data_IF_082643413297
#
_entry.id   IF_082643413297
#
_cell.length_a   1.000
_cell.length_b   1.000
_cell.length_c   1.000
_cell.angle_alpha   90.00
_cell.angle_beta   90.00
_cell.angle_gamma   90.00
#
_symmetry.space_group_name_H-M   'P 1'
#
loop_
_entity.id
_entity.type
_entity.pdbx_description
1 polymer ?
#
# COMPACT_ATOMS: atom_id res chain seq x y z
N UNK A 1 -24.13 -8.31 -60.53
CA UNK A 1 -24.67 -9.15 -61.61
C UNK A 1 -25.52 -9.67 -60.39
N UNK A 2 -26.95 -9.74 -61.19
CA UNK A 2 -27.40 -8.52 -61.87
C UNK A 2 -28.58 -7.58 -61.05
N UNK A 3 -29.16 -6.93 -61.68
CA UNK A 3 -30.08 -5.24 -61.67
C UNK A 3 -31.70 -6.18 -61.73
N UNK A 4 -32.82 -5.64 -62.06
CA UNK A 4 -33.72 -4.41 -61.41
C UNK A 4 -34.66 -3.93 -61.32
N UNK A 5 -35.09 -3.40 -60.58
CA UNK A 5 -36.70 -3.21 -59.91
C UNK A 5 -37.66 -3.28 -61.20
N UNK A 6 -38.88 -3.38 -60.76
CA UNK A 6 -40.34 -2.70 -60.39
C UNK A 6 -41.37 -3.17 -59.63
N UNK A 7 -41.84 -2.09 -59.28
CA UNK A 7 -43.23 -1.14 -59.27
C UNK A 7 -44.10 -1.83 -60.79
N UNK A 8 -45.69 -1.43 -60.63
CA UNK A 8 -46.26 -1.18 -59.30
C UNK A 8 -48.28 -1.27 -59.57
N UNK A 9 -48.77 -1.09 -58.59
CA UNK A 9 -50.15 -0.85 -59.05
C UNK A 9 -50.82 -2.25 -59.21
N UNK A 10 -52.63 -2.28 -58.82
CA UNK A 10 -53.58 -2.06 -57.96
C UNK A 10 -54.75 -2.78 -58.03
N UNK A 11 -55.96 -2.35 -57.86
CA UNK A 11 -56.98 -1.81 -57.01
C UNK A 11 -57.95 -2.70 -56.39
N UNK A 12 -58.77 -1.99 -55.21
CA UNK A 12 -59.70 -1.13 -54.82
C UNK A 12 -61.46 -1.76 -54.32
N UNK A 13 -62.08 -1.21 -53.77
CA UNK A 13 -63.35 -1.45 -53.65
C UNK A 13 -63.47 -2.14 -51.96
N UNK A 14 -64.50 -2.20 -51.40
CA UNK A 14 -65.77 -1.03 -50.95
C UNK A 14 -65.94 -0.63 -49.88
N UNK A 15 -67.04 0.74 -49.77
CA UNK A 15 -67.30 1.43 -48.73
C UNK A 15 -67.86 0.89 -47.48
N UNK A 16 -67.76 1.70 -46.76
CA UNK A 16 -69.30 2.51 -45.60
C UNK A 16 -69.00 3.15 -44.74
N UNK A 17 -69.68 4.33 -44.49
CA UNK A 17 -70.06 5.50 -44.06
C UNK A 17 -69.95 5.18 -42.35
N UNK A 18 -69.59 6.82 -41.73
CA UNK A 18 -70.46 7.15 -40.52
C UNK A 18 -72.27 7.74 -40.32
N UNK A 19 -72.69 7.31 -38.85
CA UNK A 19 -72.99 8.96 -38.76
C UNK A 19 -72.43 9.67 -37.41
N UNK A 20 -72.51 10.96 -36.94
CA UNK A 20 -72.12 11.75 -36.55
C UNK A 20 -73.19 11.44 -35.12
N UNK A 21 -72.60 12.20 -33.68
CA UNK A 21 -73.35 13.22 -32.91
C UNK A 21 -71.71 14.51 -32.34
N UNK A 22 -72.75 15.41 -31.66
CA UNK A 22 -72.01 15.97 -31.71
C UNK A 22 -71.58 16.25 -30.09
N UNK A 23 -70.78 17.09 -29.70
CA UNK A 23 -70.92 17.25 -28.25
C UNK A 23 -69.47 18.03 -28.02
N UNK A 24 -69.23 19.32 -26.87
CA UNK A 24 -68.43 20.74 -27.35
C UNK A 24 -67.11 20.32 -26.97
N UNK A 25 -66.68 21.73 -27.92
CA UNK A 25 -65.57 21.75 -27.67
C UNK A 25 -64.47 21.92 -26.31
N UNK A 26 -63.07 21.35 -26.10
CA UNK A 26 -62.50 21.57 -25.15
C UNK A 26 -61.67 22.55 -25.29
N UNK A 27 -61.43 23.50 -23.94
CA UNK A 27 -60.28 24.57 -24.10
C UNK A 27 -58.63 24.17 -24.11
N UNK A 28 -57.97 25.40 -24.84
CA UNK A 28 -56.47 25.12 -25.58
C UNK A 28 -55.93 24.54 -24.02
N UNK A 29 -54.87 23.31 -24.14
CA UNK A 29 -54.19 23.23 -23.23
C UNK A 29 -52.30 24.27 -22.94
N UNK A 30 -53.02 24.94 -21.78
CA UNK A 30 -51.45 25.87 -21.42
C UNK A 30 -50.06 25.16 -20.83
N UNK A 31 -50.79 23.68 -20.39
CA UNK A 31 -49.52 22.75 -19.99
C UNK A 31 -48.57 22.82 -20.83
N UNK A 32 -48.40 23.27 -22.00
CA UNK A 32 -47.41 22.45 -22.79
C UNK A 32 -46.22 23.46 -22.24
N UNK A 33 -46.23 25.22 -21.93
CA UNK A 33 -45.68 26.03 -21.59
C UNK A 33 -45.11 25.52 -20.11
N UNK A 34 -45.77 24.92 -18.97
CA UNK A 34 -45.43 24.97 -17.98
C UNK A 34 -44.65 23.57 -17.40
N UNK A 35 -44.78 22.39 -18.30
CA UNK A 35 -43.87 21.48 -18.31
C UNK A 35 -42.55 21.88 -18.92
N UNK A 36 -42.45 22.49 -19.84
CA UNK A 36 -40.98 23.10 -19.97
C UNK A 36 -40.78 23.83 -19.10
N UNK A 37 -41.10 24.70 -18.11
CA UNK A 37 -40.58 25.02 -17.16
C UNK A 37 -40.32 24.08 -15.53
N UNK A 38 -41.12 23.31 -15.78
CA UNK A 38 -40.72 21.87 -15.01
C UNK A 38 -39.19 20.99 -15.31
N UNK A 39 -38.93 21.06 -16.76
CA UNK A 39 -37.63 20.41 -16.84
C UNK A 39 -36.76 21.23 -16.97
N UNK A 40 -36.70 22.35 -16.51
CA UNK A 40 -35.69 23.50 -16.28
C UNK A 40 -35.47 23.42 -14.63
N UNK A 41 -36.17 23.26 -14.04
CA UNK A 41 -36.23 23.04 -12.55
C UNK A 41 -35.69 21.39 -11.36
N UNK A 42 -35.72 20.04 -12.54
CA UNK A 42 -34.96 18.96 -12.04
C UNK A 42 -33.56 17.87 -12.25
N UNK A 43 -32.97 18.76 -12.63
CA UNK A 43 -31.81 18.07 -12.52
C UNK A 43 -31.57 17.57 -11.20
N UNK A 44 -32.10 17.91 -10.19
CA UNK A 44 -31.73 17.52 -8.95
C UNK A 44 -31.74 15.82 -8.51
N UNK A 45 -33.40 15.93 -9.01
CA UNK A 45 -34.19 14.71 -8.66
C UNK A 45 -33.82 13.70 -9.51
N UNK A 46 -33.28 13.84 -10.82
CA UNK A 46 -32.97 12.95 -11.83
C UNK A 46 -31.51 12.31 -11.37
N UNK A 47 -30.53 13.26 -10.70
CA UNK A 47 -29.23 12.70 -10.63
C UNK A 47 -29.45 12.38 -9.07
N UNK A 48 -30.14 12.38 -8.30
CA UNK A 48 -30.88 11.54 -7.03
C UNK A 48 -31.53 10.27 -7.49
N UNK A 49 -32.24 10.35 -8.49
CA UNK A 49 -33.14 8.42 -8.96
C UNK A 49 -31.76 8.07 -9.66
N UNK A 50 -30.81 8.59 -10.58
CA UNK A 50 -29.33 7.87 -10.62
C UNK A 50 -28.81 7.44 -9.88
N UNK A 51 -28.31 7.96 -8.67
CA UNK A 51 -28.24 8.05 -7.61
C UNK A 51 -28.51 6.74 -6.74
N UNK A 52 -29.29 6.64 -6.48
CA UNK A 52 -30.43 5.50 -5.90
C UNK A 52 -30.58 4.43 -6.60
N UNK A 53 -30.52 4.38 -8.17
CA UNK A 53 -30.59 3.17 -9.21
C UNK A 53 -28.87 2.81 -9.00
N UNK A 54 -28.00 3.63 -9.19
CA UNK A 54 -26.49 2.64 -9.10
C UNK A 54 -26.40 2.43 -7.79
N UNK A 55 -26.87 2.86 -6.76
CA UNK A 55 -26.81 2.10 -5.40
C UNK A 55 -27.66 0.73 -5.11
N UNK A 56 -28.79 1.04 -5.64
CA UNK A 56 -29.99 -0.40 -5.70
C UNK A 56 -29.21 -1.56 -6.78
N UNK A 57 -28.37 -1.17 -7.57
CA UNK A 57 -27.78 -1.78 -8.75
C UNK A 57 -26.57 -2.65 -7.98
N UNK A 58 -25.79 -1.52 -7.42
CA UNK A 58 -24.85 -2.07 -6.50
C UNK A 58 -25.01 -3.21 -5.45
N UNK A 59 -26.05 -2.55 -4.91
CA UNK A 59 -26.90 -3.91 -4.10
C UNK A 59 -27.32 -4.91 -4.21
N UNK A 60 -27.48 -5.19 -5.45
CA UNK A 60 -28.01 -5.86 -6.07
C UNK A 60 -27.26 -6.70 -6.34
N UNK A 61 -25.79 -6.54 -7.21
CA UNK A 61 -25.05 -6.70 -7.64
C UNK A 61 -24.39 -7.86 -6.22
N UNK A 62 -23.90 -7.20 -5.18
CA UNK A 62 -23.56 -7.59 -3.76
C UNK A 62 -24.21 -9.02 -3.09
N UNK A 63 -25.75 -8.91 -3.55
CA UNK A 63 -26.58 -9.14 -2.51
C UNK A 63 -26.76 -10.47 -3.80
N UNK A 64 -26.67 -10.69 -4.62
CA UNK A 64 -26.42 -11.78 -5.45
C UNK A 64 -25.42 -12.78 -5.45
N UNK A 65 -24.19 -12.20 -5.10
CA UNK A 65 -23.06 -12.71 -4.57
C UNK A 65 -23.11 -13.56 -3.59
N UNK A 66 -23.77 -12.78 -2.28
CA UNK A 66 -23.88 -13.02 -1.44
C UNK A 66 -25.11 -14.53 -1.16
N UNK A 67 -25.77 -14.50 -1.88
CA UNK A 67 -27.02 -15.48 -1.52
C UNK A 67 -26.31 -16.71 -2.78
N UNK A 68 -25.64 -16.46 -3.88
CA UNK A 68 -24.45 -17.88 -4.63
C UNK A 68 -23.94 -18.24 -3.35
N UNK A 69 -23.31 -17.32 -2.73
CA UNK A 69 -21.96 -17.54 -2.27
C UNK A 69 -22.33 -17.26 -0.79
N UNK A 70 -22.88 -18.51 0.10
CA UNK A 70 -23.24 -17.99 1.46
C UNK A 70 -22.12 -17.58 2.60
N UNK A 71 -21.65 -16.64 2.55
CA UNK A 71 -20.51 -16.13 3.07
C UNK A 71 -21.22 -15.76 5.13
N UNK A 72 -19.83 -15.46 5.87
CA UNK A 72 -20.57 -15.00 7.01
C UNK A 72 -19.86 -13.49 7.02
N UNK A 73 -20.95 -13.49 7.13
CA UNK A 73 -20.89 -11.62 7.99
C UNK A 73 -19.91 -11.96 9.38
N UNK A 74 -18.82 -12.47 9.49
CA UNK A 74 -18.05 -12.37 10.76
C UNK A 74 -17.37 -11.84 10.46
N UNK A 75 -18.35 -10.38 11.46
CA UNK A 75 -17.52 -9.02 12.14
C UNK A 75 -16.30 -9.63 12.96
N UNK A 76 -15.26 -9.04 12.35
CA UNK A 76 -13.85 -9.02 13.16
C UNK A 76 -14.49 -8.36 14.47
N UNK A 77 -14.19 -9.03 15.48
CA UNK A 77 -14.22 -8.69 17.03
C UNK A 77 -13.33 -7.45 16.85
N UNK A 78 -13.72 -6.16 17.41
CA UNK A 78 -12.91 -4.92 17.36
C UNK A 78 -12.08 -5.74 19.16
N UNK A 79 -11.56 -5.77 19.19
CA UNK A 79 -10.34 -5.91 20.76
C UNK A 79 -11.06 -4.77 21.44
N UNK A 80 -11.29 -5.36 22.55
CA UNK A 80 -12.11 -4.43 23.55
C UNK A 80 -10.64 -3.12 23.87
N UNK A 81 -10.89 -1.86 23.82
CA UNK A 81 -9.96 -1.46 24.56
C UNK A 81 -9.42 -1.35 25.80
N UNK A 82 -8.50 -1.56 26.14
CA UNK A 82 -7.73 -2.15 27.32
C UNK A 82 -7.79 -0.69 28.47
N UNK A 83 -7.48 -0.74 29.72
CA UNK A 83 -7.87 -0.27 30.46
C UNK A 83 -7.02 1.26 30.44
N UNK A 84 -7.42 2.35 30.89
CA UNK A 84 -6.73 3.59 30.81
C UNK A 84 -5.20 3.86 31.20
N UNK A 85 -4.82 2.52 31.75
CA UNK A 85 -3.22 2.74 32.41
C UNK A 85 -1.93 2.41 31.35
N UNK A 86 -2.90 1.86 30.42
CA UNK A 86 -1.19 1.71 29.14
C UNK A 86 -0.92 2.32 27.76
N UNK A 87 0.21 3.30 27.90
CA UNK A 87 0.25 4.01 26.92
C UNK A 87 1.41 3.60 26.49
N UNK A 88 1.63 3.05 25.18
CA UNK A 88 2.82 2.50 24.56
C UNK A 88 3.94 3.43 24.10
N UNK A 89 5.04 3.52 24.50
CA UNK A 89 6.02 4.77 23.97
C UNK A 89 6.77 3.96 22.64
N UNK A 90 7.05 5.01 21.81
CA UNK A 90 7.02 3.99 20.49
C UNK A 90 8.46 5.13 20.24
N UNK A 91 9.40 4.48 19.37
CA UNK A 91 10.88 5.18 19.10
C UNK A 91 10.34 4.50 17.23
N UNK A 92 10.72 5.46 16.37
CA UNK A 92 10.65 5.05 15.07
C UNK A 92 12.16 5.18 14.46
N UNK A 93 13.09 4.07 13.70
CA UNK A 93 14.40 4.28 12.78
C UNK A 93 14.06 4.09 11.58
N UNK A 94 14.73 5.12 10.76
CA UNK A 94 13.83 5.53 9.49
C UNK A 94 12.74 6.48 9.32
N UNK A 95 12.54 7.97 9.05
CA UNK A 95 11.72 8.51 9.21
C UNK A 95 11.46 9.49 7.53
N UNK A 96 11.93 8.73 6.61
CA UNK A 96 11.76 8.88 5.37
C UNK A 96 10.33 8.52 4.57
N UNK A 97 10.63 8.63 3.43
CA UNK A 97 9.47 8.48 2.74
C UNK A 97 8.33 7.38 3.12
N UNK A 98 9.07 6.10 3.58
CA UNK A 98 8.02 4.85 4.28
C UNK A 98 7.78 5.35 5.44
N UNK A 99 9.23 5.57 6.92
CA UNK A 99 8.88 6.13 7.85
C UNK A 99 7.97 6.87 7.81
N UNK A 100 7.52 7.79 7.42
CA UNK A 100 6.23 8.62 7.17
C UNK A 100 4.92 8.55 6.69
N UNK A 101 5.24 7.53 5.91
CA UNK A 101 3.47 6.60 5.87
C UNK A 101 2.80 6.30 7.17
N UNK A 102 4.53 5.74 7.87
CA UNK A 102 3.95 4.57 9.17
C UNK A 102 3.82 5.27 10.40
N UNK A 103 4.12 6.67 10.10
CA UNK A 103 3.53 7.68 11.53
C UNK A 103 2.47 8.37 11.19
N UNK A 104 2.00 8.40 9.95
CA UNK A 104 0.49 8.50 9.66
C UNK A 104 -0.75 7.39 9.72
N UNK A 105 -0.13 6.13 9.90
CA UNK A 105 -0.77 4.98 10.25
C UNK A 105 -0.87 4.66 11.65
N UNK A 106 0.09 5.76 12.49
CA UNK A 106 0.04 5.90 13.83
C UNK A 106 -0.51 7.24 14.40
N UNK A 107 -1.25 7.91 13.64
CA UNK A 107 -1.74 9.31 14.08
C UNK A 107 -0.95 10.11 13.83
N UNK A 108 0.42 10.44 13.69
CA UNK A 108 1.18 11.42 13.89
C UNK A 108 1.84 11.95 12.34
N UNK A 109 1.50 13.23 12.25
CA UNK A 109 2.02 13.97 10.92
C UNK A 109 2.12 15.27 11.04
N UNK A 110 3.63 15.63 9.69
CA UNK A 110 3.86 17.03 10.01
C UNK A 110 2.70 18.09 9.82
N UNK A 111 2.62 19.08 11.14
CA UNK A 111 2.10 20.69 10.68
C UNK A 111 1.73 20.96 8.96
N UNK A 112 2.63 20.60 8.39
CA UNK A 112 2.80 20.99 6.77
C UNK A 112 2.15 20.04 5.96
N UNK A 113 1.71 18.69 6.53
CA UNK A 113 1.27 17.71 5.92
C UNK A 113 -0.09 17.70 6.06
N UNK A 114 -0.52 18.17 7.25
CA UNK A 114 -2.24 18.30 7.96
C UNK A 114 -2.58 19.67 7.11
N UNK A 115 -1.94 20.56 7.27
CA UNK A 115 -2.23 21.44 6.52
C UNK A 115 -2.87 21.33 5.28
N UNK A 116 -1.94 21.07 4.16
CA UNK A 116 -1.78 20.33 2.97
C UNK A 116 -3.28 19.81 3.11
N UNK A 117 -3.24 18.58 3.59
CA UNK A 117 -4.38 17.70 3.15
C UNK A 117 -5.62 18.54 3.21
N UNK A 118 -5.67 19.47 4.48
CA UNK A 118 -6.85 20.31 5.04
C UNK A 118 -7.49 21.64 3.57
N UNK A 119 -5.97 22.12 2.84
CA UNK A 119 -6.49 22.76 1.42
C UNK A 119 -6.82 21.99 0.88
N UNK A 120 -5.95 20.48 0.75
CA UNK A 120 -6.75 19.76 -0.81
C UNK A 120 -8.23 19.40 -0.20
N UNK A 121 -8.66 18.99 0.74
CA UNK A 121 -10.42 18.64 0.94
C UNK A 121 -10.81 19.99 0.97
N UNK A 122 -10.89 21.07 1.09
CA UNK A 122 -11.52 22.07 0.90
C UNK A 122 -11.78 22.80 -0.88
N UNK A 123 -10.68 22.02 -1.29
CA UNK A 123 -10.52 22.98 -3.28
C UNK A 123 -11.03 21.21 -3.77
N UNK A 124 -11.15 20.14 -3.19
CA UNK A 124 -12.32 19.07 -3.75
C UNK A 124 -13.13 18.05 -2.51
N UNK A 125 -14.03 18.65 -2.20
CA UNK A 125 -15.21 17.72 -1.61
C UNK A 125 -15.24 16.18 -1.23
N UNK A 126 -14.79 15.65 -2.40
CA UNK A 126 -14.62 14.00 -2.26
C UNK A 126 -13.36 13.54 -1.88
N UNK A 127 -12.59 14.77 -1.61
CA UNK A 127 -10.69 14.07 -1.31
C UNK A 127 -11.72 14.08 0.66
N UNK A 128 -11.51 12.57 1.29
CA UNK A 128 -12.01 12.37 2.03
C UNK A 128 -10.37 12.65 3.20
N UNK A 129 -9.52 11.94 2.55
CA UNK A 129 -7.79 12.24 3.22
C UNK A 129 -7.86 12.79 4.74
N UNK A 130 -8.24 14.11 4.49
CA UNK A 130 -8.38 15.07 5.48
C UNK A 130 -9.62 14.16 6.64
N UNK A 131 -10.49 14.32 6.57
CA UNK A 131 -11.12 13.68 7.81
C UNK A 131 -10.68 12.41 8.18
N UNK A 132 -10.88 11.42 6.95
CA UNK A 132 -9.76 10.03 7.30
C UNK A 132 -8.51 10.33 8.21
N UNK A 133 -7.88 11.23 8.28
CA UNK A 133 -6.84 11.43 9.75
C UNK A 133 -6.90 11.89 10.33
N UNK A 134 -8.22 12.71 10.86
CA UNK A 134 -8.55 13.57 11.90
C UNK A 134 -9.43 12.17 12.80
N UNK A 135 -10.18 11.28 12.08
CA UNK A 135 -11.43 10.14 12.43
C UNK A 135 -10.31 8.94 13.01
N UNK A 136 -9.32 9.12 12.34
CA UNK A 136 -8.14 7.74 12.94
C UNK A 136 -8.59 7.38 14.37
N UNK A 137 -8.52 6.17 14.56
CA UNK A 137 -8.70 6.15 16.80
C UNK A 137 -7.16 6.39 16.78
N UNK A 138 -7.35 6.56 18.48
CA UNK A 138 -6.44 6.57 19.39
C UNK A 138 -5.86 5.62 19.71
N UNK A 139 -4.66 5.00 19.49
CA UNK A 139 -3.89 3.54 19.43
C UNK A 139 -3.44 3.85 20.62
N UNK A 140 -3.35 5.13 21.11
CA UNK A 140 -3.06 5.13 22.90
C UNK A 140 -1.23 4.33 22.68
N UNK A 141 -0.94 5.60 21.68
CA UNK A 141 0.79 5.49 21.44
C UNK A 141 0.98 7.06 21.51
N UNK A 142 2.37 6.93 22.83
CA UNK A 142 3.44 8.01 22.37
C UNK A 142 4.55 8.00 21.34
N UNK A 143 4.70 8.50 20.45
CA UNK A 143 6.38 8.89 20.01
C UNK A 143 6.90 9.18 20.98
N UNK A 144 8.17 8.90 21.21
CA UNK A 144 8.90 9.43 22.08
C UNK A 144 10.44 9.17 21.91
N UNK A 145 10.65 8.38 20.27
CA UNK A 145 12.20 8.49 20.12
C UNK A 145 12.04 8.69 18.70
N UNK A 146 12.96 9.33 17.97
CA UNK A 146 13.30 9.46 16.72
C UNK A 146 14.35 9.26 16.00
N UNK A 147 15.23 8.29 14.96
CA UNK A 147 16.89 8.31 14.62
C UNK A 147 16.49 7.96 12.98
N UNK A 148 17.06 8.54 12.38
CA UNK A 148 17.75 9.09 10.93
C UNK A 148 18.70 9.71 11.00
N UNK A 149 19.39 8.94 9.57
CA UNK A 149 20.84 9.41 9.35
C UNK A 149 20.99 10.47 8.57
N UNK A 150 20.09 10.89 7.56
CA UNK A 150 19.33 12.59 6.83
C UNK A 150 18.61 13.14 8.19
N UNK A 151 19.52 14.31 8.44
CA UNK A 151 19.06 15.56 9.27
C UNK A 151 17.21 15.85 9.40
N UNK A 152 17.34 15.88 7.95
CA UNK A 152 15.92 16.67 7.47
C UNK A 152 14.65 15.25 7.99
N UNK A 153 14.93 14.05 7.70
CA UNK A 153 13.96 13.04 7.95
C UNK A 153 13.78 13.48 9.23
N UNK A 154 14.94 13.47 10.35
CA UNK A 154 14.51 13.43 11.84
C UNK A 154 14.08 14.41 12.27
N UNK A 155 14.57 15.58 12.03
CA UNK A 155 13.00 16.68 12.31
C UNK A 155 11.96 16.97 11.47
N UNK A 156 11.61 16.21 10.44
CA UNK A 156 10.21 15.63 10.27
C UNK A 156 9.49 14.91 11.05
N UNK A 157 9.93 13.57 11.54
CA UNK A 157 10.12 12.77 12.13
C UNK A 157 9.75 13.07 13.82
N UNK A 158 10.19 14.25 14.46
CA UNK A 158 9.92 15.12 15.46
C UNK A 158 8.54 16.13 15.59
N UNK A 159 9.07 16.47 14.01
CA UNK A 159 7.61 17.69 13.74
C UNK A 159 6.16 16.61 13.93
N UNK A 160 6.43 15.85 13.28
CA UNK A 160 5.23 14.81 13.36
C UNK A 160 4.47 14.04 14.70
N UNK A 161 5.76 13.28 15.37
CA UNK A 161 5.50 13.06 16.86
C UNK A 161 4.91 14.38 18.16
N UNK A 162 5.51 15.23 17.43
CA UNK A 162 5.02 17.05 18.45
C UNK A 162 3.32 17.11 18.09
N UNK A 163 3.32 16.84 16.76
CA UNK A 163 2.04 17.03 16.51
C UNK A 163 0.86 16.43 17.13
N UNK A 164 0.55 15.85 18.31
CA UNK A 164 -0.11 15.12 18.81
C UNK A 164 -1.84 15.40 18.58
N UNK A 165 -2.16 16.46 18.47
CA UNK A 165 -3.81 17.21 18.25
C UNK A 165 -3.78 17.01 16.74
N UNK A 166 -3.10 16.60 15.89
CA UNK A 166 -3.19 16.29 14.29
C UNK A 166 -3.80 17.74 13.59
N UNK A 167 -2.99 18.82 14.14
CA UNK A 167 -3.15 20.40 13.49
C UNK A 167 -2.46 20.59 12.24
N UNK A 168 -2.94 21.90 11.81
CA UNK A 168 -1.83 22.52 10.78
C UNK A 168 -0.89 23.47 11.27
N UNK A 169 0.13 24.19 10.45
CA UNK A 169 1.38 25.12 10.83
C UNK A 169 1.03 25.77 11.52
N UNK A 170 -0.07 26.55 12.11
CA UNK A 170 0.03 27.65 13.10
C UNK A 170 -0.80 26.47 14.54
N UNK A 171 -0.53 25.27 15.08
CA UNK A 171 -1.56 24.51 15.70
C UNK A 171 -1.06 24.58 17.28
N UNK A 172 -1.62 23.98 18.00
CA UNK A 172 -0.55 23.18 18.81
C UNK A 172 0.04 22.15 19.42
N UNK A 173 0.74 21.77 19.81
CA UNK A 173 1.88 21.06 19.51
C UNK A 173 2.00 20.16 21.19
N UNK A 174 2.48 19.16 21.26
CA UNK A 174 2.45 18.35 22.37
C UNK A 174 4.36 18.11 22.65
N UNK A 175 4.76 17.47 23.51
CA UNK A 175 6.52 17.57 23.61
C UNK A 175 7.33 16.62 22.78
N UNK A 176 8.49 17.38 22.06
CA UNK A 176 8.48 16.16 20.70
C UNK A 176 9.20 15.41 20.84
N UNK A 177 9.56 14.36 20.23
CA UNK A 177 10.15 13.71 20.72
C UNK A 177 11.38 13.26 20.57
N UNK A 178 12.73 12.72 21.08
CA UNK A 178 14.25 12.74 21.60
C UNK A 178 14.42 12.16 20.51
N UNK A 179 15.11 13.26 19.55
CA UNK A 179 16.42 12.94 18.37
C UNK A 179 17.57 11.63 19.17
N UNK A 180 17.80 10.82 18.35
CA UNK A 180 19.16 10.21 18.89
C UNK A 180 19.79 10.32 17.21
N UNK A 181 21.04 10.17 17.44
CA UNK A 181 22.20 9.93 16.13
C UNK A 181 21.96 8.41 15.72
N UNK A 182 22.26 7.49 16.96
CA UNK A 182 22.69 6.35 16.33
C UNK A 182 21.28 5.58 16.88
N UNK A 183 21.05 4.44 16.30
CA UNK A 183 19.91 3.48 16.79
C UNK A 183 20.36 3.01 17.76
N UNK A 184 21.36 2.42 18.47
CA UNK A 184 21.80 1.81 19.70
C UNK A 184 21.63 2.70 20.77
N UNK A 185 21.39 3.44 20.65
CA UNK A 185 21.12 4.31 21.79
C UNK A 185 19.16 4.87 21.57
N UNK A 186 19.00 5.14 20.88
CA UNK A 186 17.47 4.70 21.03
C UNK A 186 17.03 3.43 21.47
N UNK A 187 17.69 2.69 20.95
CA UNK A 187 17.21 0.92 21.49
C UNK A 187 17.69 0.85 23.41
N UNK A 188 19.09 1.43 23.56
CA UNK A 188 19.42 1.49 24.91
C UNK A 188 18.01 2.56 25.73
N UNK A 189 17.41 3.17 25.21
CA UNK A 189 16.42 4.22 25.73
C UNK A 189 15.34 3.69 26.69
N UNK A 190 15.40 4.42 28.27
CA UNK A 190 14.27 3.91 28.94
C UNK A 190 13.13 4.26 28.42
N UNK A 191 12.35 4.95 27.76
CA UNK A 191 11.21 5.60 27.59
C UNK A 191 11.01 4.97 26.34
N UNK A 192 11.32 4.19 25.78
CA UNK A 192 10.92 3.24 24.48
C UNK A 192 10.99 1.97 24.52
N UNK A 193 9.68 1.48 24.41
CA UNK A 193 8.78 0.02 24.55
C UNK A 193 8.72 -0.56 23.14
N UNK A 194 8.84 0.17 22.08
CA UNK A 194 8.14 -0.46 20.64
C UNK A 194 9.28 0.27 19.92
N UNK A 195 9.43 -0.01 18.86
CA UNK A 195 10.46 0.14 17.46
C UNK A 195 9.52 0.05 16.44
N UNK A 196 9.50 1.07 15.51
CA UNK A 196 9.27 0.99 14.20
C UNK A 196 10.27 1.28 13.25
N UNK A 197 10.83 0.03 12.80
CA UNK A 197 12.15 0.12 11.80
C UNK A 197 11.26 0.07 10.31
N UNK A 198 11.54 1.22 9.62
CA UNK A 198 11.55 1.69 8.10
C UNK A 198 12.84 1.92 7.25
N UNK A 199 14.47 1.70 7.22
CA UNK A 199 15.58 1.99 7.32
C UNK A 199 15.65 1.49 5.69
N UNK A 200 16.36 1.53 5.32
CA UNK A 200 16.59 0.39 3.85
C UNK A 200 16.87 -0.97 4.11
N UNK A 201 16.67 -1.96 3.39
CA UNK A 201 16.54 -3.61 3.76
C UNK A 201 17.90 -4.20 4.51
N UNK A 202 19.14 -3.37 3.49
CA UNK A 202 20.08 -3.78 4.63
C UNK A 202 20.73 -3.57 5.88
N UNK A 203 19.88 -3.20 6.67
CA UNK A 203 19.74 -2.66 7.71
C UNK A 203 18.69 -3.34 8.58
N UNK A 204 17.38 -3.72 8.12
CA UNK A 204 15.99 -4.44 8.89
C UNK A 204 16.60 -5.96 9.77
N UNK A 205 17.41 -6.47 9.02
CA UNK A 205 17.83 -7.84 9.79
C UNK A 205 18.55 -7.90 10.95
N UNK A 206 19.51 -6.45 10.82
CA UNK A 206 20.29 -6.19 12.34
C UNK A 206 19.74 -5.46 12.82
N UNK A 207 18.92 -4.56 12.46
CA UNK A 207 18.54 -3.36 13.44
C UNK A 207 16.88 -4.17 14.10
N UNK A 208 16.32 -5.33 13.36
CA UNK A 208 14.95 -6.11 14.23
C UNK A 208 15.70 -6.82 15.30
N UNK A 209 16.95 -7.28 15.01
CA UNK A 209 17.86 -8.42 15.96
C UNK A 209 18.39 -7.76 17.18
N UNK A 210 18.66 -6.49 17.16
CA UNK A 210 19.50 -5.92 18.45
C UNK A 210 18.25 -5.12 19.15
N UNK A 211 17.32 -4.93 18.44
CA UNK A 211 15.77 -4.57 19.26
C UNK A 211 15.34 -5.34 19.80
N UNK A 212 15.48 -6.54 19.79
CA UNK A 212 14.46 -7.71 20.46
C UNK A 212 15.72 -7.86 21.41
N UNK A 213 17.23 -8.03 21.32
CA UNK A 213 18.15 -8.24 22.70
C UNK A 213 18.28 -7.18 23.06
N UNK A 214 17.57 -5.91 22.94
CA UNK A 214 17.38 -4.70 23.69
C UNK A 214 16.09 -4.76 24.38
N UNK A 215 15.34 -5.62 24.64
CA UNK A 215 14.22 -5.92 25.21
C UNK A 215 12.76 -4.94 24.47
N UNK A 216 12.78 -4.85 23.07
CA UNK A 216 12.17 -3.94 22.50
C UNK A 216 10.78 -4.93 21.69
N UNK A 217 9.48 -4.20 21.85
CA UNK A 217 9.00 -4.78 21.00
C UNK A 217 8.81 -3.93 19.01
N UNK A 218 8.38 -4.87 18.07
CA UNK A 218 9.16 -4.82 16.94
C UNK A 218 8.09 -4.47 15.68
N UNK A 219 7.61 -3.57 15.16
CA UNK A 219 7.43 -3.97 14.10
C UNK A 219 8.03 -3.26 12.80
N UNK A 220 8.74 -4.19 12.01
CA UNK A 220 9.48 -4.14 10.95
C UNK A 220 9.31 -3.99 9.32
N UNK A 221 9.61 -3.28 8.23
CA UNK A 221 9.43 -2.94 7.20
C UNK A 221 9.41 -4.00 6.48
N UNK A 222 9.31 -4.34 5.58
CA UNK A 222 8.90 -5.49 4.72
C UNK A 222 10.14 -4.73 3.35
N UNK A 223 10.82 -5.63 3.25
CA UNK A 223 11.81 -7.50 3.16
C UNK A 223 12.21 -7.82 4.77
N UNK A 224 11.57 -8.37 5.63
CA UNK A 224 12.74 -8.55 6.90
C UNK A 224 13.54 -8.75 6.93
N UNK A 225 14.89 -8.86 5.89
CA UNK A 225 15.76 -9.17 6.11
C UNK A 225 16.26 -9.10 4.37
N UNK A 226 17.95 -8.99 4.64
CA UNK A 226 18.55 -8.85 3.16
C UNK A 226 19.68 -9.99 2.23
N UNK A 227 19.93 -11.04 3.66
CA UNK A 227 20.35 -12.52 2.76
C UNK A 227 19.08 -13.15 4.08
N UNK A 228 19.38 -14.78 3.49
CA UNK A 228 18.37 -15.61 4.18
C UNK A 228 19.33 -16.57 5.40
N UNK A 229 20.25 -16.69 5.55
CA UNK A 229 21.11 -16.62 7.18
C UNK A 229 20.46 -15.73 8.44
N UNK A 230 19.86 -14.70 7.83
CA UNK A 230 19.71 -13.33 8.28
C UNK A 230 18.22 -13.56 8.93
N UNK A 231 17.60 -14.26 7.76
CA UNK A 231 15.92 -14.88 7.84
C UNK A 231 16.07 -15.80 8.82
N UNK A 232 16.92 -16.96 9.32
CA UNK A 232 16.62 -17.64 10.22
C UNK A 232 17.50 -17.35 11.80
N UNK A 233 18.42 -16.44 11.38
CA UNK A 233 18.98 -15.63 13.16
C UNK A 233 17.90 -15.20 13.65
N UNK A 234 16.96 -14.13 12.81
CA UNK A 234 15.65 -13.33 13.24
C UNK A 234 14.55 -14.29 13.80
N UNK A 235 14.24 -15.43 12.62
CA UNK A 235 13.51 -15.99 13.53
C UNK A 235 13.56 -16.56 15.05
N UNK A 236 14.60 -17.34 14.36
CA UNK A 236 15.22 -17.48 16.24
C UNK A 236 15.36 -17.07 17.65
N UNK A 237 15.74 -15.83 17.29
CA UNK A 237 15.93 -14.30 18.07
C UNK A 237 14.23 -13.94 18.27
N UNK A 238 13.19 -14.17 17.77
CA UNK A 238 11.96 -14.26 17.94
C UNK A 238 11.58 -14.67 18.52
N UNK A 239 11.39 -16.35 18.15
CA UNK A 239 11.09 -17.33 19.00
C UNK A 239 11.86 -17.80 20.22
N UNK A 240 12.62 -16.86 20.34
CA UNK A 240 13.45 -17.45 21.77
C UNK A 240 12.86 -16.19 22.53
N UNK A 241 12.58 -15.05 22.52
CA UNK A 241 11.93 -13.77 23.40
C UNK A 241 10.47 -13.93 23.65
N UNK A 242 10.25 -13.10 24.45
CA UNK A 242 9.13 -12.95 24.64
C UNK A 242 8.92 -11.20 24.26
N UNK A 243 9.25 -11.27 23.16
CA UNK A 243 8.89 -9.55 22.68
C UNK A 243 7.68 -9.61 21.21
N UNK A 244 6.45 -9.27 21.27
CA UNK A 244 6.01 -8.97 19.68
C UNK A 244 6.98 -8.62 18.93
N UNK A 245 7.04 -9.21 17.74
CA UNK A 245 7.37 -9.05 16.08
C UNK A 245 6.24 -8.56 15.24
N UNK A 246 6.50 -7.97 14.31
CA UNK A 246 5.10 -7.74 13.53
C UNK A 246 6.13 -7.10 12.14
N UNK A 247 6.14 -7.78 10.96
CA UNK A 247 6.33 -8.10 9.80
C UNK A 247 5.40 -6.81 8.87
N UNK A 248 5.85 -5.87 8.34
CA UNK A 248 5.02 -4.61 7.55
C UNK A 248 3.93 -4.91 6.49
N UNK A 249 3.44 -5.97 6.39
CA UNK A 249 2.74 -6.41 4.96
C UNK A 249 1.15 -5.79 5.16
N UNK A 250 1.01 -4.62 4.71
CA UNK A 250 -0.13 -3.89 5.04
C UNK A 250 -1.59 -4.35 4.10
N UNK A 251 -1.09 -5.50 3.23
CA UNK A 251 -2.48 -5.77 2.71
C UNK A 251 -2.90 -7.10 3.44
N UNK A 252 -2.57 -7.64 4.57
CA UNK A 252 -2.90 -8.22 5.47
C UNK A 252 -4.23 -7.92 6.17
N UNK A 253 -5.15 -6.81 6.02
CA UNK A 253 -7.00 -6.40 6.41
C UNK A 253 -7.44 -6.30 4.87
N UNK A 254 -7.10 -6.71 4.01
CA UNK A 254 -7.95 -6.81 2.33
C UNK A 254 -8.85 -7.60 2.23
N UNK A 255 -9.99 -7.39 2.56
CA UNK A 255 -11.61 -8.05 2.50
C UNK A 255 -11.47 -9.49 1.81
N UNK A 256 -10.76 -8.78 0.28
CA UNK A 256 -11.27 -9.28 -0.56
C UNK A 256 -10.38 -11.03 -0.77
N UNK A 257 -9.18 -10.45 0.10
CA UNK A 257 -8.29 -12.01 0.11
C UNK A 257 -9.01 -12.80 0.97
N UNK A 258 -10.29 -12.78 2.13
CA UNK A 258 -10.33 -13.38 3.18
C UNK A 258 -12.16 -13.81 2.12
N UNK A 259 -12.71 -13.14 1.32
CA UNK A 259 -13.56 -13.67 0.43
C UNK A 259 -13.09 -14.62 -0.65
N UNK A 260 -11.56 -14.21 -1.01
CA UNK A 260 -11.21 -15.44 -1.57
C UNK A 260 -11.14 -16.48 -1.61
N UNK A 261 -10.07 -16.64 0.04
CA UNK A 261 -9.74 -17.67 0.71
C UNK A 261 -11.16 -18.46 1.36
N UNK A 262 -12.77 -17.96 1.42
CA UNK A 262 -13.58 -18.78 1.43
C UNK A 262 -14.22 -18.97 0.79
N UNK A 263 -14.25 -18.80 -0.51
CA UNK A 263 -14.29 -19.21 -1.85
C UNK A 263 -13.63 -20.47 -2.05
N UNK A 264 -12.43 -20.62 -2.12
CA UNK A 264 -11.47 -21.93 -2.28
C UNK A 264 -11.74 -22.94 -0.93
N UNK A 265 -11.77 -22.46 -0.23
CA UNK A 265 -12.46 -23.66 1.12
C UNK A 265 -13.93 -24.32 1.16
N UNK A 266 -14.96 -23.59 0.20
CA UNK A 266 -16.10 -24.13 -0.01
C UNK A 266 -16.21 -24.77 -0.98
N UNK A 267 -14.56 -25.15 -1.95
CA UNK A 267 -14.25 -25.51 -3.27
C UNK A 267 -14.99 -25.76 -4.41
N UNK A 268 -15.18 -24.01 -4.46
CA UNK A 268 -16.30 -24.02 -5.62
C UNK A 268 -15.93 -23.49 -6.59
N UNK A 269 -14.25 -23.75 -7.08
CA UNK A 269 -13.20 -23.23 -8.30
C UNK A 269 -12.46 -24.74 -8.20
N UNK A 270 -12.78 -25.76 -7.64
CA UNK A 270 -12.23 -27.21 -7.40
C UNK A 270 -10.36 -26.69 -7.64
N UNK A 271 -9.84 -27.76 -7.61
CA UNK A 271 -8.26 -27.92 -7.66
C UNK A 271 -7.70 -26.57 -8.53
N UNK A 272 -6.82 -25.53 -7.96
CA UNK A 272 -6.16 -24.38 -7.96
C UNK A 272 -4.88 -25.19 -8.76
N UNK A 273 -4.98 -25.10 -10.55
CA UNK A 273 -3.72 -25.44 -10.90
C UNK A 273 -2.45 -24.39 -11.43
N UNK A 274 -3.40 -23.11 -11.52
CA UNK A 274 -2.05 -21.84 -11.70
C UNK A 274 -3.14 -21.01 -10.80
N UNK A 275 -2.06 -19.87 -10.35
CA UNK A 275 -2.34 -18.54 -9.80
C UNK A 275 -1.48 -17.92 -10.52
N UNK A 276 -1.72 -16.66 -11.12
CA UNK A 276 -1.14 -15.43 -11.77
C UNK A 276 -1.39 -13.59 -10.86
N UNK A 277 -0.83 -13.46 -10.98
CA UNK A 277 -0.50 -12.04 -10.35
C UNK A 277 0.89 -11.24 -10.75
N UNK A 278 0.56 -9.80 -10.53
CA UNK A 278 1.97 -8.85 -11.21
C UNK A 278 1.92 -7.49 -10.35
N UNK A 279 2.84 -6.94 -10.70
CA UNK A 279 2.82 -5.21 -9.86
C UNK A 279 3.33 -4.29 -10.60
N UNK A 280 2.50 -3.27 -12.05
CA UNK A 280 3.34 -2.75 -12.80
C UNK A 280 3.22 -1.05 -11.99
N UNK A 281 4.22 -0.69 -12.23
CA UNK A 281 4.52 0.73 -11.61
C UNK A 281 5.28 1.47 -12.94
N UNK A 282 4.53 2.64 -13.84
CA UNK A 282 4.51 3.10 -15.41
C UNK A 282 5.06 4.47 -15.30
N UNK A 283 5.91 4.56 -13.54
CA UNK A 283 6.06 6.37 -13.73
C UNK A 283 7.35 6.29 -12.66
N UNK A 284 8.47 7.34 -12.89
CA UNK A 284 9.77 7.04 -12.16
C UNK A 284 9.64 7.38 -11.10
N UNK A 285 8.59 7.85 -10.29
CA UNK A 285 7.98 7.73 -8.78
C UNK A 285 8.21 5.92 -8.62
N UNK A 286 7.48 5.36 -9.01
CA UNK A 286 7.07 3.95 -8.88
C UNK A 286 8.39 2.86 -9.15
N UNK A 287 9.22 3.20 -10.25
CA UNK A 287 10.40 2.85 -10.46
C UNK A 287 11.49 3.71 -9.63
N UNK A 288 11.13 3.81 -8.30
CA UNK A 288 12.13 4.56 -7.41
C UNK A 288 12.98 5.79 -7.94
N UNK A 289 12.77 5.97 -9.35
CA UNK A 289 13.42 7.60 -9.59
C UNK A 289 12.93 9.06 -8.98
N UNK A 290 13.29 9.00 -7.39
CA UNK A 290 12.73 10.59 -6.46
C UNK A 290 13.80 11.43 -7.02
N UNK A 291 12.62 12.39 -6.78
CA UNK A 291 14.07 13.54 -6.75
C UNK A 291 15.03 13.60 -5.51
N UNK A 292 16.08 13.75 -5.50
CA UNK A 292 16.89 13.90 -4.48
C UNK A 292 16.69 15.44 -3.49
N UNK A 293 16.44 15.40 -2.30
CA UNK A 293 16.14 16.38 -1.29
C UNK A 293 17.41 17.68 -1.43
N UNK A 294 16.89 18.62 -1.94
CA UNK A 294 17.98 19.88 -1.73
C UNK A 294 19.16 20.00 -0.91
N UNK A 295 18.63 19.65 0.12
CA UNK A 295 19.52 19.74 1.51
C UNK A 295 20.56 18.82 2.15
N UNK A 296 20.58 17.31 0.72
CA UNK A 296 21.60 16.36 1.05
C UNK A 296 22.17 16.09 0.56
N UNK A 297 23.32 16.18 1.56
CA UNK A 297 24.69 16.69 0.92
C UNK A 297 25.43 15.66 2.62
N UNK A 298 26.88 15.90 2.34
CA UNK A 298 27.84 15.31 3.60
C UNK A 298 27.92 15.22 4.62
N UNK A 299 27.58 16.52 5.36
CA UNK A 299 27.09 17.29 6.25
C UNK A 299 25.59 16.89 6.83
N UNK A 300 24.44 16.75 6.32
CA UNK A 300 23.32 16.32 6.76
C UNK A 300 22.77 14.78 6.56
N UNK A 301 23.68 14.21 5.86
CA UNK A 301 23.57 13.13 5.94
C UNK A 301 25.01 11.81 5.90
N UNK A 302 24.58 10.82 7.61
CA UNK A 302 25.93 10.36 7.95
C UNK A 302 25.67 8.97 7.12
N UNK A 303 26.48 9.16 6.02
CA UNK A 303 26.80 8.59 5.08
C UNK A 303 27.56 6.76 5.93
N UNK A 304 28.64 6.98 7.06
CA UNK A 304 28.61 5.50 7.29
C UNK A 304 28.11 4.86 8.57
N UNK A 305 27.24 5.63 8.89
CA UNK A 305 25.66 4.69 9.27
C UNK A 305 24.74 4.37 8.15
N UNK A 306 24.66 5.04 6.81
CA UNK A 306 23.89 4.53 5.83
C UNK A 306 24.73 3.43 5.36
N UNK A 307 26.04 3.61 5.24
CA UNK A 307 27.06 1.98 4.64
C UNK A 307 26.74 0.94 5.58
N UNK A 308 27.09 0.91 6.88
CA UNK A 308 26.11 -0.16 7.83
C UNK A 308 27.97 -0.57 8.70
N UNK A 309 27.63 -1.37 9.13
CA UNK A 309 28.69 -2.09 10.12
C UNK A 309 29.21 -2.89 9.42
N UNK A 310 31.08 -2.82 8.89
CA UNK A 310 32.02 -3.49 8.20
C UNK A 310 32.11 -5.31 8.40
N UNK A 311 31.52 -5.72 9.36
CA UNK A 311 31.38 -7.01 9.33
C UNK A 311 30.19 -7.63 8.49
N UNK A 312 29.25 -6.96 9.10
CA UNK A 312 27.54 -7.43 8.59
C UNK A 312 28.18 -6.82 6.96
N UNK A 313 28.63 -6.15 6.52
CA UNK A 313 29.06 -5.67 4.64
C UNK A 313 29.82 -7.36 4.81
N UNK A 314 30.92 -7.30 5.08
CA UNK A 314 31.59 -8.36 4.77
C UNK A 314 30.46 -9.62 4.26
N UNK A 315 30.11 -10.40 5.34
CA UNK A 315 28.83 -11.23 5.55
C UNK A 315 28.13 -11.25 4.00
N UNK A 316 27.53 -10.22 3.89
CA UNK A 316 27.05 -9.94 2.63
C UNK A 316 27.88 -10.22 1.76
N UNK A 317 29.38 -9.86 1.29
CA UNK A 317 29.58 -9.71 0.22
C UNK A 317 30.43 -11.19 0.30
N UNK A 318 30.73 -11.53 1.44
CA UNK A 318 31.14 -13.25 1.47
C UNK A 318 30.01 -14.28 0.74
N UNK A 319 28.50 -14.04 1.27
CA UNK A 319 27.13 -14.58 0.77
C UNK A 319 26.86 -14.19 -1.08
N UNK A 320 27.11 -13.37 -0.93
CA UNK A 320 27.43 -12.65 -2.66
C UNK A 320 28.00 -13.18 -3.66
N UNK A 321 29.49 -13.67 -3.49
CA UNK A 321 30.58 -13.84 -3.71
C UNK A 321 30.24 -15.84 -3.75
N UNK A 322 29.24 -16.45 -3.05
CA UNK A 322 29.38 -17.50 -2.55
C UNK A 322 28.42 -18.18 -3.75
N UNK A 323 27.30 -17.47 -4.03
CA UNK A 323 25.88 -17.05 -4.87
C UNK A 323 26.54 -16.99 -6.23
N UNK A 324 27.45 -16.80 -6.57
CA UNK A 324 27.90 -15.71 -7.76
C UNK A 324 27.34 -14.76 -8.34
N UNK A 325 26.85 -13.63 -7.06
CA UNK A 325 26.26 -12.72 -7.55
C UNK A 325 26.77 -11.45 -7.36
N UNK A 326 28.07 -11.17 -7.00
CA UNK A 326 29.36 -10.91 -7.09
C UNK A 326 29.00 -9.37 -7.97
N UNK A 327 29.44 -9.89 -9.12
CA UNK A 327 28.73 -9.14 -10.25
C UNK A 327 27.65 -8.18 -10.84
N UNK A 328 26.87 -8.14 -9.54
CA UNK A 328 25.76 -7.47 -9.24
C UNK A 328 25.71 -6.20 -8.57
N UNK A 329 26.62 -6.38 -7.82
CA UNK A 329 26.76 -5.33 -6.97
C UNK A 329 27.80 -3.85 -7.52
N UNK A 330 27.06 -2.73 -6.66
CA UNK A 330 26.88 -1.69 -7.53
C UNK A 330 28.97 -1.11 -8.43
N UNK A 331 28.77 -0.42 -9.11
CA UNK A 331 29.72 -0.35 -9.82
C UNK A 331 30.80 0.69 -9.42
N UNK A 332 29.98 1.46 -8.16
CA UNK A 332 30.89 2.43 -7.66
C UNK A 332 31.19 1.62 -5.76
N UNK A 333 32.32 1.71 -5.00
CA UNK A 333 32.30 0.99 -3.52
C UNK A 333 31.50 1.51 -2.67
N UNK A 334 31.22 0.99 -1.58
CA UNK A 334 30.14 1.22 -0.74
C UNK A 334 30.42 2.78 -0.07
N UNK A 335 32.36 2.89 0.46
CA UNK A 335 32.20 3.96 1.28
C UNK A 335 32.19 5.53 0.48
N UNK A 336 31.99 5.43 -1.11
CA UNK A 336 31.68 6.76 -2.18
C UNK A 336 30.57 6.95 -1.41
N UNK A 337 30.53 8.05 -1.28
CA UNK A 337 29.22 9.16 -0.85
C UNK A 337 28.30 9.22 -2.17
N UNK A 338 27.37 9.36 -2.11
CA UNK A 338 26.39 8.92 -3.60
C UNK A 338 24.61 9.29 -2.89
N UNK A 339 24.31 10.54 -3.14
CA UNK A 339 22.74 10.98 -3.07
C UNK A 339 22.15 10.09 -3.60
N UNK A 340 22.25 9.39 -4.62
CA UNK A 340 21.15 8.85 -5.44
C UNK A 340 21.28 7.37 -5.05
N UNK A 341 22.22 6.66 -4.50
CA UNK A 341 22.26 5.55 -3.59
C UNK A 341 21.51 5.68 -2.11
N UNK A 342 21.99 7.17 -1.67
CA UNK A 342 21.09 7.13 -0.63
C UNK A 342 20.03 7.59 -1.16
N UNK A 343 19.27 8.49 -2.07
CA UNK A 343 17.93 8.34 -2.03
C UNK A 343 17.02 7.68 -2.66
N UNK A 344 17.78 6.76 -3.29
CA UNK A 344 17.14 5.72 -4.60
C UNK A 344 17.75 4.65 -4.15
N UNK A 345 17.85 4.46 -2.67
CA UNK A 345 18.87 2.59 -2.83
C UNK A 345 18.29 1.56 -3.15
N UNK A 346 16.74 1.43 -3.84
CA UNK A 346 16.20 0.49 -4.10
C UNK A 346 16.47 -0.04 -5.34
N UNK A 347 17.28 0.60 -5.97
CA UNK A 347 18.49 0.66 -7.51
C UNK A 347 19.16 -0.36 -7.57
N UNK A 348 20.15 -0.33 -6.60
CA UNK A 348 21.27 -1.05 -6.04
C UNK A 348 21.22 -2.58 -4.68
N UNK A 349 21.44 -3.48 -5.32
CA UNK A 349 21.83 -4.38 -4.66
C UNK A 349 22.23 -4.47 -3.16
N UNK A 350 23.10 -3.70 -2.85
CA UNK A 350 24.16 -3.77 -2.28
C UNK A 350 22.83 -2.76 -0.97
N UNK A 351 22.09 -2.38 -1.40
CA UNK A 351 21.19 -1.76 -0.12
C UNK A 351 19.68 -2.21 0.09
N UNK A 352 19.27 -3.52 -0.89
CA UNK A 352 17.70 -3.35 -1.38
C UNK A 352 17.83 -4.79 -1.78
N UNK A 353 16.82 -5.73 -1.70
CA UNK A 353 16.40 -7.17 -2.38
C UNK A 353 15.75 -6.85 -3.58
N UNK A 354 15.23 -5.58 -4.29
CA UNK A 354 15.07 -5.35 -5.18
C UNK A 354 13.54 -5.48 -5.57
N UNK A 355 12.75 -5.70 -6.35
CA UNK A 355 11.59 -6.06 -7.05
C UNK A 355 10.64 -7.35 -6.03
N UNK A 356 11.94 -7.75 -5.66
CA UNK A 356 11.45 -9.23 -5.18
C UNK A 356 11.21 -8.71 -3.35
N UNK A 357 11.48 -8.03 -2.69
CA UNK A 357 11.22 -7.53 -1.33
C UNK A 357 10.71 -6.05 -1.40
N UNK A 358 10.68 -5.92 -2.38
CA UNK A 358 9.98 -3.76 -2.45
C UNK A 358 7.75 -4.34 -3.14
N UNK A 359 8.43 -5.43 -3.99
CA UNK A 359 6.76 -5.64 -4.58
C UNK A 359 6.30 -6.88 -4.51
N UNK A 360 6.94 -8.22 -5.33
CA UNK A 360 6.93 -9.27 -5.74
C UNK A 360 6.35 -10.26 -3.74
N UNK A 361 6.70 -9.67 -2.68
CA UNK A 361 6.48 -10.22 -1.60
C UNK A 361 5.33 -9.75 -0.53
N UNK A 362 4.50 -8.53 -1.57
CA UNK A 362 3.03 -8.36 -1.15
C UNK A 362 2.13 -9.42 -1.71
N UNK A 363 2.35 -9.91 -2.96
CA UNK A 363 1.75 -11.02 -3.61
C UNK A 363 1.79 -12.15 -3.08
N UNK A 364 3.00 -12.33 -2.72
CA UNK A 364 3.38 -13.44 -2.20
C UNK A 364 2.80 -13.60 -0.91
N UNK A 365 2.93 -12.69 0.06
CA UNK A 365 2.13 -12.64 1.45
C UNK A 365 0.18 -12.84 0.70
N UNK A 366 -0.02 -12.18 0.33
CA UNK A 366 -1.81 -12.16 -0.35
C UNK A 366 -1.87 -13.90 -1.22
N UNK A 367 -0.97 -14.39 -1.60
CA UNK A 367 -1.30 -16.09 -2.03
C UNK A 367 -1.28 -17.05 -0.68
N UNK A 368 -0.03 -16.26 0.76
CA UNK A 368 -0.23 -17.48 2.02
C UNK A 368 -0.95 -17.06 2.84
N UNK A 369 -1.72 -15.65 1.98
CA UNK A 369 -3.68 -15.52 2.65
C UNK A 369 -4.58 -16.16 2.58
N UNK A 370 -4.42 -16.83 1.20
CA UNK A 370 -5.74 -17.00 0.63
C UNK A 370 -5.64 -18.74 0.22
N UNK A 371 -4.08 -19.00 -0.18
CA UNK A 371 -4.33 -20.52 -0.51
C UNK A 371 -3.38 -21.20 0.46
N UNK A 372 -2.25 -20.25 1.47
CA UNK A 372 -1.76 -20.91 2.45
C UNK A 372 -0.22 -21.64 1.84
N UNK A 373 0.17 -21.03 0.55
CA UNK A 373 1.40 -22.06 -0.27
C UNK A 373 2.64 -22.63 0.42
N UNK A 374 3.02 -21.83 1.18
CA UNK A 374 4.41 -22.12 1.86
C UNK A 374 5.10 -21.47 0.90
N UNK A 375 6.60 -22.69 1.20
CA UNK A 375 7.62 -22.46 0.31
C UNK A 375 7.42 -23.55 -1.02
N UNK A 376 7.88 -22.95 -2.18
CA UNK A 376 7.71 -23.99 -3.31
C UNK A 376 8.94 -25.01 -3.67
N UNK A 377 8.43 -25.73 -4.28
CA UNK A 377 9.49 -26.79 -4.79
C UNK A 377 10.96 -26.49 -5.13
N UNK A 378 10.35 -25.19 -6.59
CA UNK A 378 11.85 -24.69 -7.23
C UNK A 378 10.81 -23.34 -7.61
N UNK A 379 11.92 -22.23 -7.72
CA UNK A 379 11.11 -21.03 -9.06
C UNK A 379 12.37 -21.07 -9.86
N UNK A 380 12.11 -20.29 -10.93
CA UNK A 380 12.83 -19.95 -11.87
C UNK A 380 12.42 -18.67 -12.20
N UNK A 381 13.47 -17.37 -12.26
CA UNK A 381 13.22 -15.78 -12.51
C UNK A 381 13.84 -15.44 -13.73
N UNK A 382 13.28 -14.63 -14.70
CA UNK A 382 14.15 -13.90 -15.64
C UNK A 382 13.64 -12.34 -15.18
N UNK A 383 14.63 -11.87 -16.17
CA UNK A 383 13.99 -10.12 -15.78
C UNK A 383 15.63 -8.94 -16.37
N UNK A 384 15.38 -8.46 -16.16
CA UNK A 384 16.50 -7.25 -16.32
C UNK A 384 16.22 -6.03 -16.44
N UNK A 385 17.32 -4.93 -16.55
CA UNK A 385 17.22 -3.28 -17.03
C UNK A 385 17.10 -3.03 -17.68
N UNK A 386 15.36 -2.91 -18.38
CA UNK A 386 15.22 -2.92 -19.94
C UNK A 386 14.83 -1.37 -20.42
N UNK A 387 14.31 -0.49 -19.32
CA UNK A 387 14.24 0.67 -19.24
C UNK A 387 15.06 1.96 -18.92
N UNK A 388 14.45 1.67 -17.24
CA UNK A 388 15.58 3.29 -16.85
C UNK A 388 17.39 2.74 -16.68
N UNK A 389 17.49 3.33 -18.16
CA UNK A 389 19.22 2.74 -18.05
C UNK A 389 20.27 3.88 -17.14
N UNK A 390 19.66 4.19 -15.89
CA UNK A 390 20.29 5.15 -15.06
C UNK A 390 21.81 4.64 -14.24
N UNK A 391 22.10 3.10 -14.79
CA UNK A 391 22.51 2.31 -14.36
C UNK A 391 22.59 1.42 -12.99
N UNK A 392 21.41 1.60 -12.76
CA UNK A 392 21.42 0.51 -11.13
C UNK A 392 21.39 -1.04 -11.66
N UNK A 393 21.72 -1.78 -10.79
CA UNK A 393 21.81 -3.19 -10.56
C UNK A 393 20.90 -3.93 -10.41
N UNK A 394 19.78 -3.58 -9.81
CA UNK A 394 18.47 -3.96 -9.37
C UNK A 394 17.65 -4.07 -10.35
N UNK A 395 17.08 -5.31 -11.57
CA UNK A 395 16.56 -4.92 -12.56
C UNK A 395 14.86 -4.29 -12.07
N UNK A 396 14.90 -3.64 -13.69
CA UNK A 396 13.14 -2.68 -13.54
C UNK A 396 12.15 -4.08 -14.06
N UNK A 397 12.29 -4.44 -14.58
CA UNK A 397 11.77 -6.23 -15.24
C UNK A 397 12.05 -7.05 -14.23
N UNK A 398 11.16 -7.64 -13.86
CA UNK A 398 11.38 -9.13 -12.56
C UNK A 398 10.19 -9.99 -13.00
N UNK A 399 10.14 -11.22 -13.51
CA UNK A 399 8.79 -12.37 -13.64
C UNK A 399 9.82 -13.67 -12.95
N UNK A 400 8.43 -14.14 -12.00
CA UNK A 400 9.34 -15.24 -11.51
C UNK A 400 7.95 -16.63 -11.46
N UNK A 401 8.34 -17.89 -12.08
CA UNK A 401 7.34 -18.89 -11.83
C UNK A 401 7.86 -19.91 -10.29
N UNK A 402 6.67 -20.26 -9.62
CA UNK A 402 7.37 -20.69 -8.59
C UNK A 402 6.06 -22.12 -8.41
N UNK A 403 6.67 -23.19 -8.25
CA UNK A 403 6.01 -24.94 -8.43
C UNK A 403 6.07 -25.29 -6.95
N UNK A 404 5.05 -25.93 -7.12
CA UNK A 404 4.18 -26.39 -5.71
C UNK A 404 3.65 -27.92 -5.97
N UNK A 405 4.52 -28.94 -6.45
CA UNK A 405 4.34 -30.11 -6.74
C UNK A 405 3.20 -31.27 -6.58
N UNK A 406 3.47 -31.00 -4.73
CA UNK A 406 2.52 -31.95 -4.24
C UNK A 406 1.04 -31.64 -3.90
N UNK A 407 1.13 -29.94 -4.84
CA UNK A 407 -0.34 -29.37 -4.94
C UNK A 407 -0.72 -29.18 -5.98
N UNK A 408 -0.30 -29.17 -6.98
CA UNK A 408 -0.54 -29.37 -8.16
C UNK A 408 -0.63 -28.07 -9.18
N UNK A 409 0.01 -26.66 -8.25
CA UNK A 409 -0.19 -25.36 -8.53
C UNK A 409 1.20 -25.01 -9.11
N UNK A 410 1.16 -24.56 -10.17
CA UNK A 410 2.02 -23.02 -10.05
C UNK A 410 1.91 -21.66 -10.16
N UNK A 411 2.43 -21.21 -9.35
CA UNK A 411 2.60 -19.61 -9.22
C UNK A 411 3.19 -18.71 -9.94
N UNK A 412 2.64 -17.68 -10.81
CA UNK A 412 3.43 -16.42 -11.63
C UNK A 412 2.97 -15.49 -11.35
N UNK A 413 4.26 -15.15 -11.26
CA UNK A 413 3.88 -12.92 -10.92
C UNK A 413 5.03 -12.37 -11.82
N UNK A 414 4.36 -11.22 -12.01
CA UNK A 414 5.11 -10.16 -13.98
C UNK A 414 4.96 -8.53 -13.08
#
# INVERSE_FOLDING_TARGET
MDNDKNLSNEKDTNKEELPHENAPKRPVSEGRRDALKAIATVPVLGAMAYGIYKKRRNEMNNNRASEMFRFKSDERPMTPIASDENIVRVGIIGAGIRGSQLLRGLGFATPEYVEELKQQSLKDSKNTRYADFMEQEDLRIQLTAVCDVFDNHAYDGIKAGANIHREGVNGTYGPEPKRYLNYKELLAADDVDAVVIASPDHWHGTMAMDAIKAGKHVYLEKPMTWTVPETYALRDIVKSSNRVFQLGHQNRQIEAYERAREIIEKGLLGPISLVETGTNRNDPNGAWVYAIHPDGNEKTIDWKQFEGDPDRIKEYMDYMTSAGLAKYVGPDPRDKFSLERFFRWRCWWDYSTGLSGDLLTHEYDAMNQILKLGIPDSAVSSGGVYFFKDGRTVPDVLQTAFEYKDRGTTFLYS
#
